data_IF_883592963553
#
_entry.id   IF_883592963553
#
_cell.length_a   1.000
_cell.length_b   1.000
_cell.length_c   1.000
_cell.angle_alpha   90.00
_cell.angle_beta   90.00
_cell.angle_gamma   90.00
#
_symmetry.space_group_name_H-M   'P 1'
#
loop_
_entity.id
_entity.type
_entity.pdbx_description
1 polymer ?
#
# COMPACT_ATOMS: atom_id res chain seq x y z
N UNK A 1 8.83 17.48 -5.44
CA UNK A 1 8.24 18.74 -5.88
C UNK A 1 7.58 18.38 -7.20
N UNK A 2 8.52 17.97 -7.64
CA UNK A 2 8.15 17.09 -9.42
C UNK A 2 7.66 15.60 -9.26
N UNK A 3 6.91 15.51 -9.72
CA UNK A 3 7.10 13.75 -9.83
C UNK A 3 7.45 13.22 -11.04
N UNK A 4 7.71 12.04 -10.85
CA UNK A 4 8.27 11.31 -11.90
C UNK A 4 7.15 11.72 -13.40
N UNK A 5 7.88 11.63 -14.90
CA UNK A 5 6.76 12.17 -15.32
C UNK A 5 5.78 11.00 -15.85
N UNK A 6 4.63 11.35 -15.35
CA UNK A 6 3.50 10.21 -15.47
C UNK A 6 2.99 9.76 -16.80
N UNK A 7 3.71 10.15 -17.94
CA UNK A 7 3.89 10.39 -19.42
C UNK A 7 3.18 8.97 -19.60
N UNK A 8 3.32 8.09 -18.76
CA UNK A 8 3.18 6.28 -19.47
C UNK A 8 1.30 6.38 -18.59
N UNK A 9 0.50 5.52 -19.51
CA UNK A 9 -0.76 4.62 -19.04
C UNK A 9 -0.46 3.21 -18.08
N UNK A 10 -1.43 3.05 -17.47
CA UNK A 10 -1.73 1.54 -16.76
C UNK A 10 -2.76 1.67 -16.47
N UNK A 11 -3.00 0.30 -16.98
CA UNK A 11 -4.37 -0.06 -16.57
C UNK A 11 -4.13 -0.95 -15.14
N UNK A 12 -4.84 -0.39 -14.28
CA UNK A 12 -5.48 -1.77 -13.11
C UNK A 12 -6.11 -3.10 -13.64
N UNK A 13 -5.93 -3.73 -13.77
CA UNK A 13 -6.67 -4.75 -14.12
C UNK A 13 -7.94 -5.61 -13.20
N UNK A 14 -6.87 -5.93 -11.81
CA UNK A 14 -6.95 -6.43 -10.54
C UNK A 14 -6.36 -5.08 -9.34
N UNK A 15 -6.93 -5.55 -8.26
CA UNK A 15 -6.95 -5.42 -6.80
C UNK A 15 -7.51 -6.34 -5.91
N UNK A 16 -6.74 -6.81 -5.13
CA UNK A 16 -6.59 -7.58 -4.09
C UNK A 16 -5.84 -6.75 -3.03
N UNK A 17 -6.31 -6.98 -1.31
CA UNK A 17 -6.26 -6.58 -0.12
C UNK A 17 -6.37 -7.92 0.90
N UNK A 18 -5.38 -7.67 1.98
CA UNK A 18 -5.58 -8.28 3.32
C UNK A 18 -5.39 -7.29 4.08
N UNK A 19 -6.41 -7.62 5.31
CA UNK A 19 -6.64 -7.20 6.71
C UNK A 19 -6.62 -8.05 7.82
N UNK A 20 -6.02 -7.93 9.00
CA UNK A 20 -6.61 -8.78 9.92
C UNK A 20 -7.72 -8.43 10.29
N UNK A 21 -8.81 -6.69 10.69
CA UNK A 21 -9.54 -6.10 10.98
C UNK A 21 -10.43 -5.56 9.42
N UNK A 22 -10.94 -5.77 8.87
CA UNK A 22 -10.83 -4.97 7.32
C UNK A 22 -12.00 -4.26 7.88
N UNK A 23 -12.17 -2.94 7.92
CA UNK A 23 -13.30 -1.75 8.08
C UNK A 23 -13.72 -1.91 6.39
N UNK A 24 -15.03 -1.99 6.67
CA UNK A 24 -15.72 -2.16 5.61
C UNK A 24 -16.59 -0.06 5.23
N UNK A 25 -15.39 0.73 4.34
CA UNK A 25 -15.94 2.18 4.14
C UNK A 25 -17.21 2.95 4.18
N UNK A 26 -17.70 1.39 3.13
CA UNK A 26 -19.07 1.62 2.29
C UNK A 26 -19.86 1.62 3.37
N UNK A 27 -19.86 0.87 4.60
CA UNK A 27 -21.05 0.45 5.56
C UNK A 27 -20.97 2.09 6.38
N UNK A 28 -22.41 2.50 7.03
CA UNK A 28 -22.47 3.55 8.57
C UNK A 28 -21.14 3.58 9.56
N UNK A 29 -21.36 2.08 9.71
CA UNK A 29 -20.27 1.91 10.82
C UNK A 29 -18.84 2.11 10.49
N UNK A 30 -18.38 1.69 9.82
CA UNK A 30 -17.50 1.27 8.88
C UNK A 30 -16.78 3.14 8.71
N UNK A 31 -17.35 3.47 7.82
CA UNK A 31 -17.53 4.94 7.79
C UNK A 31 -16.94 6.08 9.04
N UNK A 32 -17.83 5.60 9.94
CA UNK A 32 -17.88 6.04 11.30
C UNK A 32 -16.71 6.21 11.90
N UNK A 33 -16.28 4.61 11.94
CA UNK A 33 -15.02 4.59 12.65
C UNK A 33 -14.04 5.12 12.15
N UNK A 34 -13.89 5.16 10.65
CA UNK A 34 -11.99 5.72 9.70
C UNK A 34 -12.22 6.98 10.44
N UNK A 35 -13.78 7.98 10.29
CA UNK A 35 -13.58 9.14 10.71
C UNK A 35 -12.99 9.22 12.39
N UNK A 36 -13.69 8.42 13.04
CA UNK A 36 -13.20 8.60 14.44
C UNK A 36 -11.04 8.42 15.15
N UNK A 37 -10.65 8.17 13.70
CA UNK A 37 -9.40 8.41 13.50
C UNK A 37 -9.05 9.92 13.59
N UNK A 38 -9.53 10.64 13.23
CA UNK A 38 -9.16 11.68 12.87
C UNK A 38 -9.85 13.09 13.84
N UNK A 39 -8.98 13.63 14.29
CA UNK A 39 -9.24 14.95 15.45
C UNK A 39 -9.76 15.81 14.93
N UNK A 40 -11.03 16.81 15.86
CA UNK A 40 -12.34 17.02 15.26
C UNK A 40 -11.82 18.90 14.47
N UNK A 41 -10.74 19.24 14.50
CA UNK A 41 -9.66 19.99 13.99
C UNK A 41 -9.26 19.88 12.79
N UNK A 42 -9.16 18.79 12.61
CA UNK A 42 -8.42 18.29 11.22
C UNK A 42 -9.09 18.23 10.15
N UNK A 43 -9.87 19.73 10.00
CA UNK A 43 -11.05 19.51 9.14
C UNK A 43 -10.59 18.73 7.63
N UNK A 44 -9.37 19.19 7.07
CA UNK A 44 -9.01 18.98 5.72
C UNK A 44 -8.51 17.22 5.39
N UNK A 45 -7.93 16.87 6.50
CA UNK A 45 -8.00 15.28 6.58
C UNK A 45 -9.54 14.47 6.76
N UNK A 46 -10.26 15.23 7.22
CA UNK A 46 -11.54 14.77 7.36
C UNK A 46 -12.21 14.65 5.88
N UNK A 47 -11.86 15.64 5.18
CA UNK A 47 -12.68 16.13 3.62
C UNK A 47 -12.03 15.04 2.73
N UNK A 48 -10.66 14.91 2.83
CA UNK A 48 -9.93 13.89 2.29
C UNK A 48 -10.23 12.20 2.38
N UNK A 49 -10.40 12.13 3.37
CA UNK A 49 -11.17 10.86 4.06
C UNK A 49 -12.72 10.80 3.32
N UNK A 50 -13.75 11.44 3.30
CA UNK A 50 -14.85 11.20 2.68
C UNK A 50 -14.78 11.33 1.50
N UNK A 51 -13.80 12.26 0.87
CA UNK A 51 -13.75 12.36 -0.52
C UNK A 51 -13.29 10.51 -1.36
N UNK A 52 -12.49 10.08 -0.23
CA UNK A 52 -11.84 8.69 -0.55
C UNK A 52 -13.02 7.52 0.16
N UNK A 53 -13.99 7.36 0.88
CA UNK A 53 -14.80 6.86 0.81
C UNK A 53 -15.82 6.73 -0.35
N UNK A 54 -16.25 8.03 -0.74
CA UNK A 54 -16.97 8.14 -2.29
C UNK A 54 -16.45 7.48 -3.17
N UNK A 55 -15.01 6.99 -3.34
CA UNK A 55 -14.33 6.88 -4.29
C UNK A 55 -14.34 5.37 -4.01
N UNK A 56 -13.93 4.76 -2.97
CA UNK A 56 -14.61 3.71 -2.67
C UNK A 56 -15.78 2.68 -3.04
N UNK A 57 -16.94 3.46 -2.45
CA UNK A 57 -18.37 3.28 -2.82
C UNK A 57 -18.40 3.16 -4.25
N UNK A 58 -17.86 3.97 -5.33
CA UNK A 58 -18.00 3.56 -6.59
C UNK A 58 -16.93 2.44 -7.24
N UNK A 59 -16.30 1.86 -6.49
CA UNK A 59 -15.08 0.86 -6.82
C UNK A 59 -15.25 -0.29 -5.80
N UNK A 60 -15.66 -1.07 -5.65
CA UNK A 60 -16.41 -1.99 -4.76
C UNK A 60 -15.17 -2.68 -5.60
N UNK A 61 -14.11 -3.27 -3.82
CA UNK A 61 -13.19 -4.74 -3.89
C UNK A 61 -13.42 -4.84 -2.65
N UNK A 62 -12.95 -6.46 -2.13
CA UNK A 62 -13.03 -7.02 -0.79
C UNK A 62 -11.70 -6.77 -0.50
N UNK A 63 -11.71 -6.81 0.69
CA UNK A 63 -10.01 -6.79 1.70
C UNK A 63 -10.43 -7.88 2.46
N UNK A 64 -9.43 -9.11 2.07
CA UNK A 64 -9.90 -10.28 2.59
C UNK A 64 -9.74 -10.51 4.39
N UNK A 65 -10.01 -10.85 4.92
CA UNK A 65 -9.59 -10.85 6.84
C UNK A 65 -8.59 -12.63 6.34
N UNK A 66 -7.72 -11.84 6.59
CA UNK A 66 -6.29 -12.57 6.41
C UNK A 66 -5.28 -12.03 6.74
N UNK A 67 -3.94 -12.78 7.44
CA UNK A 67 -2.78 -12.39 7.75
C UNK A 67 -2.06 -12.52 6.60
N UNK A 68 -0.90 -11.07 6.58
CA UNK A 68 -0.59 -10.71 4.97
C UNK A 68 0.69 -11.20 4.43
N UNK A 69 1.11 -11.95 5.68
CA UNK A 69 1.56 -13.41 4.83
C UNK A 69 1.61 -14.09 4.18
N UNK A 70 0.66 -14.98 4.79
CA UNK A 70 -0.59 -15.82 4.10
C UNK A 70 -1.15 -15.60 2.75
N UNK A 71 -1.44 -14.33 3.11
CA UNK A 71 -2.74 -13.68 1.71
C UNK A 71 -0.82 -13.71 0.55
N UNK A 72 0.59 -13.12 0.68
CA UNK A 72 1.40 -12.82 0.00
C UNK A 72 1.94 -13.72 -0.64
N UNK A 73 2.31 -15.22 0.08
CA UNK A 73 2.34 -16.49 -0.49
C UNK A 73 1.32 -17.33 -1.42
N UNK A 74 0.15 -17.22 -0.98
CA UNK A 74 -0.94 -17.28 -1.97
C UNK A 74 -1.28 -16.81 -3.33
N UNK A 75 -1.16 -15.38 -3.24
CA UNK A 75 -1.05 -14.80 -4.65
C UNK A 75 0.08 -14.25 -5.73
N UNK A 76 1.19 -14.05 -5.15
CA UNK A 76 2.10 -14.18 -5.37
C UNK A 76 3.14 -15.50 -6.20
N UNK A 77 2.03 -16.72 -5.89
CA UNK A 77 2.36 -18.09 -6.30
C UNK A 77 1.92 -17.61 -7.98
N UNK A 78 1.01 -17.22 -7.81
CA UNK A 78 -0.18 -17.37 -9.12
C UNK A 78 -0.30 -16.08 -10.24
N UNK A 79 1.31 -15.94 -11.21
CA UNK A 79 1.74 -14.63 -12.06
C UNK A 79 1.10 -14.81 -12.67
N UNK A 80 0.32 -13.93 -13.62
CA UNK A 80 -0.87 -13.11 -14.50
C UNK A 80 -0.31 -12.69 -15.57
N UNK A 81 0.90 -13.29 -16.96
CA UNK A 81 1.38 -12.65 -17.76
C UNK A 81 0.82 -11.78 -18.53
N UNK A 82 1.95 -11.25 -18.94
CA UNK A 82 1.77 -10.05 -19.81
C UNK A 82 0.71 -8.59 -18.22
N UNK A 83 1.02 -9.27 -17.07
CA UNK A 83 0.99 -8.05 -15.91
C UNK A 83 1.95 -8.28 -15.07
N UNK A 84 2.51 -6.55 -14.54
CA UNK A 84 3.28 -6.59 -13.21
C UNK A 84 2.21 -6.75 -12.16
N UNK A 85 2.54 -7.22 -10.85
CA UNK A 85 2.23 -7.20 -9.82
C UNK A 85 3.14 -6.32 -8.86
N UNK A 86 1.88 -5.12 -8.09
CA UNK A 86 3.01 -4.46 -7.45
C UNK A 86 2.06 -5.16 -6.13
N UNK A 87 3.32 -5.41 -4.98
CA UNK A 87 2.83 -4.85 -3.34
C UNK A 87 2.94 -3.90 -2.71
N UNK A 88 1.97 -3.42 -2.08
CA UNK A 88 2.30 -2.17 -1.75
C UNK A 88 1.52 -1.98 -0.65
N UNK A 89 2.33 -1.51 0.50
CA UNK A 89 1.72 -1.04 1.84
C UNK A 89 2.73 0.71 2.45
N UNK A 90 1.88 1.14 3.56
CA UNK A 90 1.96 2.33 3.89
C UNK A 90 1.67 2.57 5.75
N UNK A 91 2.94 2.63 6.37
CA UNK A 91 3.21 2.41 7.95
C UNK A 91 2.52 1.32 8.40
N UNK A 92 2.89 -0.05 8.26
CA UNK A 92 2.07 -1.62 7.98
C UNK A 92 3.24 -1.83 8.93
N UNK A 93 4.50 -1.82 8.08
CA UNK A 93 5.60 -3.09 9.33
C UNK A 93 5.86 -2.58 10.75
N UNK A 94 5.59 -1.63 11.34
CA UNK A 94 5.91 -1.86 12.05
C UNK A 94 5.01 -1.84 13.39
N UNK A 95 3.70 -1.98 12.78
CA UNK A 95 2.45 -2.77 13.64
C UNK A 95 3.10 -4.65 13.39
N UNK A 96 3.15 -5.07 12.57
CA UNK A 96 3.77 -6.56 11.89
C UNK A 96 4.74 -7.17 13.18
N UNK A 97 4.37 -8.45 13.71
CA UNK A 97 5.40 -9.20 14.33
C UNK A 97 6.75 -9.51 13.65
N UNK A 98 8.01 -10.17 14.41
CA UNK A 98 9.56 -10.22 14.01
C UNK A 98 9.21 -11.19 12.72
N UNK A 99 8.51 -12.18 12.94
CA UNK A 99 8.18 -13.43 12.49
C UNK A 99 7.10 -13.26 11.13
N UNK A 100 6.32 -12.18 11.59
CA UNK A 100 5.39 -11.83 10.49
C UNK A 100 6.19 -11.06 9.45
N UNK A 101 7.42 -9.91 9.66
CA UNK A 101 7.94 -9.28 8.73
C UNK A 101 9.03 -10.36 8.06
N UNK A 102 9.45 -11.18 8.69
CA UNK A 102 10.39 -12.38 7.80
C UNK A 102 9.75 -12.81 6.34
N UNK A 103 8.38 -13.63 6.89
CA UNK A 103 7.42 -14.34 6.43
C UNK A 103 6.82 -13.46 5.11
N UNK A 104 6.62 -11.88 5.15
CA UNK A 104 6.46 -11.25 4.08
C UNK A 104 7.25 -10.75 3.68
N UNK A 105 8.57 -10.29 3.79
CA UNK A 105 9.65 -10.13 2.82
C UNK A 105 10.44 -11.81 2.21
N UNK A 106 10.18 -12.99 2.70
CA UNK A 106 10.35 -13.70 2.22
C UNK A 106 9.79 -14.62 0.92
N UNK A 107 8.11 -14.02 1.03
CA UNK A 107 7.22 -14.24 -0.19
C UNK A 107 7.26 -13.07 -1.21
N UNK A 108 7.87 -12.07 -0.71
CA UNK A 108 8.20 -11.09 -1.84
C UNK A 108 9.36 -11.34 -2.32
N UNK A 109 10.56 -11.42 -1.75
CA UNK A 109 11.53 -12.09 -2.58
C UNK A 109 11.56 -13.16 -3.53
N UNK A 110 11.23 -13.89 -2.74
CA UNK A 110 10.83 -15.57 -3.60
C UNK A 110 10.11 -15.16 -4.54
N UNK A 111 9.06 -14.69 -4.68
CA UNK A 111 8.45 -14.17 -6.01
C UNK A 111 9.07 -13.53 -6.84
N UNK A 112 9.70 -12.39 -6.45
CA UNK A 112 10.62 -11.74 -7.35
C UNK A 112 11.69 -12.08 -7.96
N UNK A 113 12.21 -13.33 -6.97
CA UNK A 113 13.54 -13.72 -7.58
C UNK A 113 12.95 -15.27 -9.09
N UNK A 114 11.73 -15.47 -8.81
CA UNK A 114 11.22 -16.64 -9.69
C UNK A 114 9.68 -15.94 -10.61
N UNK A 115 9.86 -15.00 -10.52
CA UNK A 115 8.72 -14.21 -11.35
C UNK A 115 8.89 -14.44 -12.83
N UNK A 116 8.55 -14.79 -13.75
CA UNK A 116 8.31 -15.34 -15.09
C UNK A 116 8.78 -14.01 -16.11
N UNK A 117 9.49 -14.10 -17.15
CA UNK A 117 9.37 -12.86 -17.91
C UNK A 117 8.16 -12.94 -18.25
N UNK A 118 7.53 -11.34 -18.49
CA UNK A 118 6.45 -10.44 -18.79
C UNK A 118 5.27 -10.32 -17.25
N UNK A 119 5.94 -11.10 -16.09
CA UNK A 119 4.84 -11.04 -15.22
C UNK A 119 5.71 -10.43 -14.15
N UNK A 120 6.42 -9.32 -13.62
CA UNK A 120 7.24 -9.27 -12.50
C UNK A 120 6.49 -9.10 -11.73
N UNK A 121 7.32 -8.85 -10.48
CA UNK A 121 7.00 -8.56 -9.02
C UNK A 121 7.62 -7.14 -8.70
N UNK A 122 6.96 -6.09 -7.91
CA UNK A 122 7.30 -5.32 -7.95
C UNK A 122 7.04 -5.25 -6.14
N UNK A 123 7.70 -4.46 -5.10
CA UNK A 123 7.53 -4.02 -3.88
C UNK A 123 7.60 -2.39 -3.73
N UNK A 124 6.90 -2.29 -3.61
CA UNK A 124 6.35 -0.25 -3.37
C UNK A 124 5.98 -0.31 -1.51
N UNK A 125 6.93 0.56 -1.28
CA UNK A 125 6.32 0.55 0.39
C UNK A 125 6.65 2.22 0.65
N UNK A 126 5.96 2.69 1.51
CA UNK A 126 6.25 4.12 2.21
C UNK A 126 5.85 4.12 4.19
N UNK A 127 7.52 3.98 4.64
CA UNK A 127 7.59 3.30 5.94
C UNK A 127 8.50 4.71 6.66
N UNK A 128 8.25 4.91 8.12
CA UNK A 128 9.48 5.53 8.85
C UNK A 128 10.81 5.53 8.30
N UNK A 129 11.34 6.07 7.94
CA UNK A 129 12.41 6.45 7.82
C UNK A 129 13.21 6.06 8.71
N UNK A 130 15.15 5.58 8.03
CA UNK A 130 15.74 4.85 9.16
C UNK A 130 16.56 6.49 9.92
N UNK A 131 16.79 7.41 8.70
CA UNK A 131 17.37 8.69 9.06
C UNK A 131 16.82 9.54 9.83
N UNK A 132 17.21 10.29 10.23
CA UNK A 132 16.73 11.62 11.21
C UNK A 132 16.10 13.27 10.58
N UNK A 133 16.33 12.88 8.85
CA UNK A 133 16.02 13.87 8.11
C UNK A 133 14.76 13.56 7.43
N UNK A 134 14.47 12.10 7.31
CA UNK A 134 13.22 11.69 6.31
C UNK A 134 12.38 10.91 7.52
N UNK A 135 10.89 11.44 7.20
CA UNK A 135 9.59 11.25 7.87
C UNK A 135 9.39 9.73 7.55
N UNK A 136 9.32 10.21 6.20
CA UNK A 136 8.80 8.32 5.79
C UNK A 136 9.60 8.47 4.32
N UNK A 137 10.36 7.18 4.14
CA UNK A 137 10.83 6.85 2.93
C UNK A 137 9.90 6.06 1.90
N UNK A 138 9.61 6.29 0.43
CA UNK A 138 9.52 5.84 -0.54
C UNK A 138 10.48 4.98 -1.15
N UNK A 139 9.96 3.59 -1.44
CA UNK A 139 11.10 2.78 -1.81
C UNK A 139 10.34 1.62 -2.84
N UNK A 140 10.89 1.46 -3.97
CA UNK A 140 10.04 0.39 -4.89
C UNK A 140 11.50 -0.45 -4.85
N UNK A 141 11.47 -1.87 -4.62
CA UNK A 141 12.69 -2.57 -4.66
C UNK A 141 13.76 -2.75 -3.79
N UNK A 142 13.13 -2.01 -2.68
CA UNK A 142 14.44 -1.32 -1.97
C UNK A 142 15.23 0.16 -2.43
N UNK A 143 15.39 0.30 -3.64
CA UNK A 143 15.67 1.57 -4.15
C UNK A 143 14.73 2.74 -3.49
N UNK A 144 15.72 3.56 -2.94
CA UNK A 144 14.65 4.95 -2.61
C UNK A 144 14.28 5.98 -3.51
N UNK A 145 13.15 5.48 -3.61
CA UNK A 145 12.65 6.91 -5.01
C UNK A 145 12.16 8.04 -4.47
N UNK A 146 11.61 8.13 -3.09
CA UNK A 146 10.95 9.68 -2.66
C UNK A 146 11.14 9.96 -0.58
N UNK A 147 10.46 10.67 -0.58
CA UNK A 147 10.31 10.75 0.90
C UNK A 147 8.83 11.68 1.14
N UNK A 148 8.04 11.24 2.07
CA UNK A 148 6.89 12.11 2.74
C UNK A 148 7.02 12.58 3.95
N UNK A 149 5.78 13.60 3.80
CA UNK A 149 5.78 13.65 5.70
C UNK A 149 4.52 12.73 5.50
N UNK A 150 3.66 12.78 7.18
CA UNK A 150 3.28 12.19 7.67
C UNK A 150 1.90 12.27 6.71
N UNK A 151 0.72 10.95 7.06
CA UNK A 151 -0.03 10.85 5.70
C UNK A 151 -0.13 11.64 4.59
N UNK A 152 1.33 11.39 3.65
CA UNK A 152 1.08 11.20 2.35
C UNK A 152 0.87 13.10 2.02
N UNK A 153 0.89 13.85 3.20
CA UNK A 153 0.35 15.33 2.41
C UNK A 153 1.83 15.97 1.90
N UNK A 154 2.91 15.81 1.68
CA UNK A 154 3.84 16.40 0.59
C UNK A 154 4.82 15.52 0.30
N UNK A 155 4.98 14.93 -0.89
CA UNK A 155 5.89 13.93 -1.59
C UNK A 155 7.68 14.68 -2.49
N UNK A 156 8.52 14.39 -1.77
CA UNK A 156 9.81 14.55 -2.49
C UNK A 156 9.90 13.61 -3.16
N UNK A 157 9.96 13.47 -4.28
CA UNK A 157 10.60 12.48 -5.10
C UNK A 157 12.09 12.84 -5.85
N UNK A 158 12.68 11.50 -5.30
CA UNK A 158 14.46 11.85 -6.01
C UNK A 158 14.02 11.11 -7.02
N UNK A 159 15.28 12.06 -7.98
CA UNK A 159 16.22 11.62 -9.53
C UNK A 159 16.68 10.87 -9.70
#
# INVERSE_FOLDING_TARGET
DVPPPMNRSADVVARMGCDLEPIDPTSTEGALILRSFIWADQLARMALLDGAIEIAAGMPFEIERVDAGAFLERELARPVRGTATVVYHSVFIQYVPAIGRQRIQAAIEGAQRTAPHGAPVHYLRMEPGQSAEARFEIRLDDELVGTSLAHGTSVRWLP
#
